data_IF_662277846676
#
_entry.id   IF_662277846676
#
_cell.length_a   1.000
_cell.length_b   1.000
_cell.length_c   1.000
_cell.angle_alpha   90.00
_cell.angle_beta   90.00
_cell.angle_gamma   90.00
#
_symmetry.space_group_name_H-M   'P 1'
#
loop_
_entity.id
_entity.type
_entity.pdbx_description
1 polymer ?
#
# COMPACT_ATOMS: atom_id res chain seq x y z
N UNK A 1 0.94 21.13 -14.40
CA UNK A 1 1.53 19.87 -13.27
C UNK A 1 2.28 18.94 -14.16
N UNK A 2 3.40 18.75 -13.59
CA UNK A 2 4.20 17.54 -14.35
C UNK A 2 5.00 16.80 -13.20
N UNK A 3 3.85 15.90 -12.30
CA UNK A 3 4.54 14.78 -11.79
C UNK A 3 4.71 13.54 -12.99
N UNK A 4 5.92 13.18 -12.96
CA UNK A 4 6.03 11.79 -13.77
C UNK A 4 5.82 10.72 -13.08
N UNK A 5 4.34 10.79 -13.36
CA UNK A 5 3.26 9.23 -12.33
C UNK A 5 3.35 7.90 -12.97
N UNK A 6 3.83 8.16 -14.51
CA UNK A 6 4.28 7.04 -15.00
C UNK A 6 5.85 6.07 -13.88
N UNK A 7 6.63 6.54 -13.84
CA UNK A 7 7.89 6.52 -13.08
C UNK A 7 7.67 6.38 -11.54
N UNK A 8 6.68 7.67 -11.38
CA UNK A 8 6.27 7.37 -10.02
C UNK A 8 5.58 5.80 -9.33
N UNK A 9 4.93 5.76 -10.25
CA UNK A 9 4.02 4.24 -10.64
C UNK A 9 5.14 3.14 -10.50
N UNK A 10 5.95 3.33 -11.20
CA UNK A 10 6.56 1.83 -11.12
C UNK A 10 7.76 1.67 -10.28
N UNK A 11 7.93 3.23 -9.41
CA UNK A 11 8.76 2.83 -8.14
C UNK A 11 7.73 2.72 -6.89
N UNK A 12 6.37 2.74 -7.35
CA UNK A 12 5.45 2.40 -6.10
C UNK A 12 5.26 1.32 -5.82
N UNK A 13 4.98 0.70 -7.04
CA UNK A 13 5.22 -0.99 -7.09
C UNK A 13 6.26 -1.35 -6.64
N UNK A 14 7.45 -1.57 -6.96
CA UNK A 14 8.41 -1.90 -6.15
C UNK A 14 8.44 -1.90 -5.09
N UNK A 15 7.99 -0.52 -4.13
CA UNK A 15 8.11 -0.49 -2.88
C UNK A 15 7.10 -1.12 -2.06
N UNK A 16 5.97 -1.20 -3.14
CA UNK A 16 4.84 -1.50 -2.44
C UNK A 16 5.28 -3.53 -2.52
N UNK A 17 6.20 -4.05 -3.45
CA UNK A 17 6.82 -5.49 -3.33
C UNK A 17 7.57 -5.87 -2.12
N UNK A 18 8.55 -4.79 -2.08
CA UNK A 18 9.31 -4.94 -0.97
C UNK A 18 8.85 -4.93 0.47
N UNK A 19 7.92 -3.75 0.75
CA UNK A 19 6.75 -4.07 1.88
C UNK A 19 6.37 -5.48 2.20
N UNK A 20 5.53 -5.42 1.34
CA UNK A 20 4.63 -7.05 1.38
C UNK A 20 5.87 -7.88 1.33
N UNK A 21 6.91 -7.87 0.65
CA UNK A 21 7.98 -9.41 1.27
C UNK A 21 8.51 -9.12 2.37
N UNK A 22 8.29 -8.05 3.27
CA UNK A 22 9.24 -8.02 4.29
C UNK A 22 7.64 -8.51 5.53
N UNK A 23 6.38 -7.99 5.28
CA UNK A 23 5.37 -8.72 5.91
C UNK A 23 5.46 -10.01 5.95
N UNK A 24 5.28 -10.54 4.84
CA UNK A 24 5.42 -12.09 4.20
C UNK A 24 6.67 -12.62 5.07
N UNK A 25 7.49 -12.19 5.85
CA UNK A 25 8.80 -13.33 6.02
C UNK A 25 8.14 -13.37 7.51
N UNK A 26 7.77 -11.88 8.34
CA UNK A 26 6.81 -12.32 9.63
C UNK A 26 5.51 -13.05 9.04
N UNK A 27 4.92 -12.77 8.45
CA UNK A 27 3.70 -14.21 8.38
C UNK A 27 3.50 -15.36 8.22
N UNK A 28 5.02 -16.06 7.78
CA UNK A 28 4.90 -16.95 7.53
C UNK A 28 5.80 -17.53 8.59
N UNK A 29 5.98 -16.86 10.03
CA UNK A 29 6.30 -17.62 10.69
C UNK A 29 5.43 -18.68 11.32
N UNK A 30 5.69 -19.70 12.50
CA UNK A 30 4.78 -20.17 13.15
C UNK A 30 4.16 -19.77 14.24
N UNK A 31 2.57 -20.18 14.29
CA UNK A 31 2.17 -19.48 15.34
C UNK A 31 3.10 -19.45 16.86
N UNK A 32 3.83 -18.40 17.24
CA UNK A 32 3.76 -18.50 18.71
C UNK A 32 2.79 -17.89 19.46
N UNK A 33 2.37 -18.91 19.96
CA UNK A 33 0.77 -18.90 20.80
C UNK A 33 1.15 -18.01 22.00
N UNK A 34 2.07 -17.43 22.46
CA UNK A 34 2.24 -16.17 23.37
C UNK A 34 2.02 -14.94 22.87
N UNK A 35 0.63 -14.45 23.48
CA UNK A 35 0.61 -12.82 23.58
C UNK A 35 1.68 -12.75 24.36
N UNK A 36 2.55 -12.45 23.52
CA UNK A 36 3.87 -11.18 24.47
C UNK A 36 3.12 -9.79 24.93
N UNK A 37 3.07 -9.56 26.43
CA UNK A 37 2.51 -8.38 26.55
C UNK A 37 3.43 -7.08 25.85
N UNK A 38 3.77 -7.16 24.76
CA UNK A 38 4.89 -6.05 25.21
C UNK A 38 4.83 -5.81 23.42
N UNK A 39 4.88 -4.53 23.18
CA UNK A 39 4.43 -3.87 21.52
C UNK A 39 5.21 -4.67 20.38
N UNK A 40 5.64 -6.15 20.57
CA UNK A 40 6.31 -6.38 19.73
C UNK A 40 5.92 -8.02 19.51
N UNK A 41 4.42 -7.33 19.27
CA UNK A 41 3.59 -8.62 18.47
C UNK A 41 4.25 -9.18 16.87
N UNK A 42 3.96 -9.79 16.36
CA UNK A 42 4.00 -9.88 14.77
C UNK A 42 3.59 -9.02 14.05
N UNK A 43 1.84 -8.61 14.56
CA UNK A 43 1.64 -7.78 13.79
C UNK A 43 2.60 -6.26 13.94
N UNK A 44 2.79 -5.89 15.07
CA UNK A 44 3.70 -4.56 15.09
C UNK A 44 4.79 -5.01 14.30
N UNK A 45 5.46 -6.00 14.45
CA UNK A 45 6.80 -6.25 13.48
C UNK A 45 6.53 -6.02 12.18
N UNK A 46 5.57 -6.49 11.87
CA UNK A 46 5.12 -6.31 10.13
C UNK A 46 5.27 -4.94 9.82
N UNK A 47 3.85 -4.88 10.35
CA UNK A 47 3.57 -3.31 10.21
C UNK A 47 4.89 -2.05 10.25
N UNK A 48 5.67 -2.03 11.44
CA UNK A 48 6.75 -1.33 11.55
C UNK A 48 7.60 -1.35 10.28
N UNK A 49 8.39 -2.47 9.70
CA UNK A 49 9.21 -2.90 8.71
C UNK A 49 8.36 -2.88 7.52
N UNK A 50 7.33 -2.65 7.11
CA UNK A 50 6.80 -2.16 6.12
C UNK A 50 6.51 -0.72 5.67
N UNK A 51 6.21 -0.07 6.99
CA UNK A 51 6.08 1.60 7.24
C UNK A 51 7.95 2.01 7.11
N UNK A 52 8.96 1.74 7.52
CA UNK A 52 10.49 2.10 7.22
C UNK A 52 10.44 2.12 6.05
N UNK A 53 10.10 0.77 4.39
CA UNK A 53 10.91 0.46 3.88
C UNK A 53 10.12 1.58 2.64
N UNK A 54 8.25 1.80 3.00
CA UNK A 54 7.57 2.93 2.65
C UNK A 54 8.32 3.89 2.46
N UNK A 55 8.65 4.54 3.66
CA UNK A 55 9.09 5.83 3.98
C UNK A 55 10.33 5.93 3.22
N UNK A 56 11.08 5.54 3.95
CA UNK A 56 12.35 5.80 3.24
C UNK A 56 13.18 5.63 1.99
N UNK A 57 12.08 4.88 1.09
CA UNK A 57 12.42 4.95 -0.27
C UNK A 57 11.23 5.53 -0.64
N UNK A 58 10.15 6.34 -0.53
CA UNK A 58 9.02 7.92 -1.09
C UNK A 58 9.88 9.03 -0.47
N UNK A 59 10.67 9.22 0.95
CA UNK A 59 11.73 10.15 1.19
C UNK A 59 12.65 10.27 -0.30
N UNK A 60 13.18 9.24 -0.52
CA UNK A 60 14.59 9.28 -1.45
C UNK A 60 13.87 9.69 -2.87
N UNK A 61 12.75 9.40 -3.14
CA UNK A 61 12.17 9.85 -4.62
C UNK A 61 11.32 10.89 -4.65
N UNK A 62 11.22 11.66 -4.02
CA UNK A 62 10.25 12.67 -3.40
C UNK A 62 10.35 13.44 -2.41
N UNK A 63 11.45 14.14 -2.10
CA UNK A 63 12.10 14.50 -0.92
C UNK A 63 11.67 15.56 -0.29
N UNK A 64 10.79 16.35 -1.04
CA UNK A 64 9.80 17.69 -0.97
C UNK A 64 8.24 17.32 -0.58
N UNK A 65 8.20 16.00 -0.51
CA UNK A 65 6.80 15.76 -0.74
C UNK A 65 6.57 14.77 0.85
N UNK A 66 5.67 15.47 1.61
CA UNK A 66 5.18 15.18 3.06
C UNK A 66 4.94 13.61 3.14
N UNK A 67 4.83 12.78 3.39
CA UNK A 67 4.19 11.66 3.90
C UNK A 67 3.58 11.62 4.97
N UNK A 68 2.25 10.70 4.73
CA UNK A 68 1.30 10.75 6.07
C UNK A 68 1.33 9.54 6.05
N UNK A 69 1.44 8.52 6.81
CA UNK A 69 1.58 7.40 7.34
C UNK A 69 0.34 7.14 8.56
N UNK A 70 0.15 5.81 8.62
CA UNK A 70 -1.57 5.55 9.56
C UNK A 70 0.09 5.45 10.87
N UNK A 71 0.90 4.92 10.90
CA UNK A 71 2.07 4.72 12.06
C UNK A 71 2.88 5.94 12.13
N UNK A 72 2.68 7.02 11.29
CA UNK A 72 3.33 8.30 12.06
C UNK A 72 2.44 9.10 11.80
N UNK A 73 3.07 10.22 13.37
CA UNK A 73 1.79 11.19 13.63
C UNK A 73 1.41 12.19 12.67
N UNK A 74 2.50 12.28 11.32
CA UNK A 74 2.18 13.59 10.06
C UNK A 74 1.20 13.47 10.02
N UNK A 75 0.22 15.17 9.87
CA UNK A 75 -0.93 15.48 9.62
C UNK A 75 -0.31 15.50 8.18
N UNK A 76 -1.52 15.15 7.74
CA UNK A 76 -1.98 16.27 5.60
C UNK A 76 -1.87 17.60 6.06
N UNK A 77 -2.55 18.19 7.00
CA UNK A 77 -3.24 19.79 7.23
C UNK A 77 -2.24 20.31 6.54
N UNK A 78 -2.73 21.16 5.72
CA UNK A 78 -2.08 22.28 5.11
C UNK A 78 -1.52 22.26 3.59
N UNK A 79 -1.08 20.88 3.51
CA UNK A 79 -0.73 20.30 2.11
C UNK A 79 -1.50 19.82 1.47
N UNK A 80 -0.91 20.60 0.03
CA UNK A 80 -1.88 20.17 -1.38
C UNK A 80 -1.36 18.71 -1.93
N UNK A 81 -0.25 18.68 -1.83
CA UNK A 81 0.67 17.05 -2.18
C UNK A 81 1.10 16.70 -0.98
N UNK A 82 0.58 15.32 -1.00
CA UNK A 82 1.26 14.58 -0.29
C UNK A 82 1.28 12.49 -0.40
N UNK A 83 1.67 12.10 0.04
CA UNK A 83 1.71 11.10 0.23
C UNK A 83 1.04 9.68 1.73
N UNK A 84 -0.42 9.02 0.83
CA UNK A 84 -1.00 8.61 2.03
C UNK A 84 -0.20 6.89 2.18
N UNK A 85 0.18 6.57 2.89
CA UNK A 85 0.28 5.17 3.37
C UNK A 85 -0.43 4.28 4.40
N UNK A 86 -0.71 3.18 4.05
CA UNK A 86 -1.00 2.27 4.75
C UNK A 86 -0.25 1.17 4.90
N UNK A 87 0.81 0.65 5.53
CA UNK A 87 1.77 0.03 5.34
C UNK A 87 0.92 -1.59 5.65
N UNK A 88 -0.23 -1.79 6.59
CA UNK A 88 -1.05 -3.04 6.79
C UNK A 88 -2.11 -2.58 6.83
N UNK A 89 -2.90 -3.00 5.70
CA UNK A 89 -4.32 -2.74 6.11
C UNK A 89 -5.00 -4.14 6.42
N UNK A 90 -6.09 -4.26 6.98
CA UNK A 90 -6.63 -5.34 7.76
C UNK A 90 -5.51 -6.17 8.56
N UNK A 91 -5.49 -5.47 9.54
CA UNK A 91 -5.04 -6.12 11.11
C UNK A 91 -5.71 -7.52 11.49
N UNK A 92 -6.79 -7.22 11.06
CA UNK A 92 -8.09 -8.77 12.08
C UNK A 92 -7.44 -9.87 10.99
N UNK A 93 -7.53 -9.60 9.54
CA UNK A 93 -7.11 -10.47 8.63
C UNK A 93 -5.64 -11.22 8.87
N UNK A 94 -4.80 -10.38 8.99
CA UNK A 94 -4.01 -10.54 9.32
C UNK A 94 -3.91 -11.89 10.70
N UNK A 95 -4.14 -11.71 11.92
CA UNK A 95 -4.12 -11.98 13.05
C UNK A 95 -4.97 -13.43 12.22
N UNK A 96 -6.16 -12.83 11.76
CA UNK A 96 -6.78 -14.40 11.60
C UNK A 96 -5.99 -15.44 10.80
N UNK A 97 -4.87 -14.87 9.72
CA UNK A 97 -3.92 -15.71 9.35
C UNK A 97 -5.00 -16.09 7.86
N UNK A 98 -6.08 -15.23 7.23
CA UNK A 98 -6.59 -15.63 6.13
C UNK A 98 -5.72 -14.72 4.70
N UNK A 99 -4.82 -13.92 4.86
CA UNK A 99 -4.52 -13.46 4.06
C UNK A 99 -5.10 -12.41 2.98
N UNK A 100 -6.19 -11.80 3.29
CA UNK A 100 -7.01 -10.20 2.96
C UNK A 100 -6.28 -8.99 4.03
N UNK A 101 -5.20 -9.43 3.67
CA UNK A 101 -4.48 -7.68 4.10
C UNK A 101 -3.48 -7.14 3.14
N UNK A 102 -3.40 -6.08 3.12
CA UNK A 102 -2.82 -4.71 2.12
C UNK A 102 -1.84 -4.10 2.32
N UNK A 103 -0.97 -3.47 1.56
CA UNK A 103 -0.01 -2.72 1.30
C UNK A 103 -0.71 -1.65 0.21
N UNK A 104 -1.06 -0.18 0.86
CA UNK A 104 -1.65 0.84 0.21
C UNK A 104 -0.63 1.95 0.42
N UNK A 105 -0.49 2.30 -0.87
CA UNK A 105 -0.08 4.04 -1.10
C UNK A 105 -0.42 4.57 -2.36
N UNK A 106 -0.71 5.87 -1.88
CA UNK A 106 -1.28 6.68 -3.03
C UNK A 106 -1.06 7.88 -2.77
N UNK A 107 -0.63 8.64 -4.28
CA UNK A 107 -0.31 10.34 -3.82
C UNK A 107 -2.01 10.85 -4.15
N UNK A 108 -1.77 12.05 -2.95
CA UNK A 108 -2.71 12.57 -3.24
C UNK A 108 -2.24 14.36 -3.55
N UNK A 109 -3.27 14.77 -4.56
CA UNK A 109 -2.59 16.29 -5.07
C UNK A 109 -4.44 16.83 -4.92
N UNK A 110 -4.08 17.97 -4.32
CA UNK A 110 -6.11 19.12 -4.57
C UNK A 110 -6.38 18.20 -4.08
N UNK A 111 -6.40 17.21 -3.04
CA UNK A 111 -7.47 16.39 -2.33
C UNK A 111 -8.29 15.19 -3.24
N UNK A 112 -7.55 15.46 -4.27
CA UNK A 112 -7.89 14.14 -5.15
C UNK A 112 -6.64 13.04 -4.75
N UNK A 113 -6.70 11.88 -4.92
CA UNK A 113 -5.62 10.50 -5.13
C UNK A 113 -5.51 10.81 -6.65
N UNK A 114 -4.18 11.04 -6.83
CA UNK A 114 -3.48 11.05 -8.58
C UNK A 114 -3.10 9.89 -8.88
N UNK A 115 -2.59 9.30 -7.89
CA UNK A 115 -1.96 7.67 -8.32
C UNK A 115 -1.54 6.85 -6.77
N UNK A 116 -1.92 5.88 -7.46
CA UNK A 116 -2.61 4.59 -6.03
C UNK A 116 -1.57 3.07 -6.41
N UNK A 117 -1.43 2.82 -5.07
CA UNK A 117 -0.89 0.85 -5.50
C UNK A 117 -1.86 0.17 -4.14
N UNK A 118 -2.01 -0.84 -4.47
CA UNK A 118 -2.62 -1.79 -3.30
C UNK A 118 -1.57 -3.24 -3.72
N UNK A 119 -1.16 -3.83 -2.99
CA UNK A 119 -0.69 -5.14 -3.10
C UNK A 119 -1.23 -5.59 -1.68
N UNK A 120 -1.62 -7.19 -2.69
CA UNK A 120 -2.07 -8.22 -1.46
C UNK A 120 -1.13 -8.83 -1.00
N UNK A 121 0.01 -8.88 -0.08
CA UNK A 121 1.20 -9.74 -0.66
C UNK A 121 0.59 -11.39 -0.72
N UNK A 122 0.00 -11.62 0.56
CA UNK A 122 -0.60 -13.13 0.62
C UNK A 122 -1.33 -14.20 -0.27
N UNK A 123 -1.98 -12.93 -0.91
CA UNK A 123 -2.83 -13.20 -2.24
C UNK A 123 -2.00 -13.41 -3.86
N UNK A 124 -1.07 -12.92 -3.65
CA UNK A 124 0.15 -12.47 -5.01
C UNK A 124 -0.61 -11.35 -6.03
N UNK A 125 -1.65 -10.83 -5.38
CA UNK A 125 -2.09 -9.55 -6.55
C UNK A 125 -1.22 -8.23 -6.03
N UNK A 126 -1.35 -7.39 -7.10
CA UNK A 126 -1.27 -5.85 -7.22
C UNK A 126 -2.05 -5.12 -7.95
N UNK A 127 -2.90 -4.14 -7.56
CA UNK A 127 -3.20 -2.97 -8.48
C UNK A 127 -2.75 -1.88 -8.70
N UNK A 128 -2.61 -0.95 -10.00
CA UNK A 128 -1.80 -0.25 -9.99
C UNK A 128 -2.63 0.89 -10.72
N UNK A 129 -2.32 2.45 -10.86
CA UNK A 129 -2.95 3.42 -11.31
C UNK A 129 -3.49 4.20 -11.29
N UNK A 130 -3.26 5.50 -12.08
CA UNK A 130 -3.04 6.90 -11.77
C UNK A 130 -3.51 7.57 -12.55
N UNK A 131 -4.09 8.76 -12.49
CA UNK A 131 -4.58 9.76 -13.71
C UNK A 131 -3.67 10.00 -15.07
N UNK A 132 -4.49 9.71 -16.05
CA UNK A 132 -4.06 9.48 -17.56
C UNK A 132 -3.23 8.14 -17.34
N UNK A 133 -3.28 7.16 -16.66
CA UNK A 133 -2.83 6.47 -16.62
C UNK A 133 -4.01 4.60 -16.74
N UNK A 134 -3.66 3.95 -17.49
CA UNK A 134 -4.19 2.60 -17.40
C UNK A 134 -4.30 2.23 -15.92
N UNK A 135 -5.38 1.71 -15.31
CA UNK A 135 -5.50 1.01 -14.05
C UNK A 135 -5.16 -0.79 -14.78
N UNK A 136 -4.62 -1.27 -14.23
CA UNK A 136 -3.73 -2.34 -14.42
C UNK A 136 -3.57 -3.76 -12.64
N UNK A 137 -3.76 -5.14 -13.38
CA UNK A 137 -3.55 -5.89 -11.67
C UNK A 137 -2.34 -6.49 -12.37
N UNK A 138 -1.49 -6.91 -11.52
CA UNK A 138 -0.56 -8.23 -11.64
C UNK A 138 -1.28 -9.17 -10.75
N UNK A 139 -1.26 -10.46 -11.41
CA UNK A 139 -1.61 -11.93 -10.76
C UNK A 139 -0.42 -12.69 -11.61
N UNK A 140 -0.03 -13.70 -10.68
CA UNK A 140 0.95 -14.66 -10.75
C UNK A 140 2.27 -14.54 -11.51
N UNK A 141 2.24 -13.25 -11.61
CA UNK A 141 3.45 -12.31 -12.22
C UNK A 141 2.98 -11.66 -13.59
N UNK A 142 1.92 -11.53 -14.56
CA UNK A 142 1.66 -11.24 -15.19
C UNK A 142 0.44 -9.69 -14.98
N UNK A 143 0.85 -8.74 -15.96
CA UNK A 143 0.31 -7.54 -16.01
C UNK A 143 -1.07 -7.73 -16.99
N UNK A 144 -2.63 -7.23 -16.54
CA UNK A 144 -3.42 -7.31 -17.40
C UNK A 144 -3.95 -5.47 -17.01
N UNK A 145 -4.74 -5.01 -18.03
CA UNK A 145 -5.42 -3.49 -18.20
C UNK A 145 -6.74 -4.12 -17.28
N UNK A 146 -7.41 -3.58 -16.71
CA UNK A 146 -8.68 -3.42 -15.74
C UNK A 146 -9.69 -2.40 -16.29
N UNK A 147 -10.57 -2.65 -16.01
CA UNK A 147 -11.71 -1.51 -16.58
C UNK A 147 -12.92 -1.64 -15.95
N UNK A 148 -13.29 -0.84 -15.05
CA UNK A 148 -14.93 -0.77 -14.70
C UNK A 148 -16.14 -1.45 -15.97
N UNK A 149 -17.24 -2.41 -15.17
CA UNK A 149 -17.74 -3.23 -16.32
C UNK A 149 -19.10 -1.60 -16.40
N UNK A 150 -19.17 -1.59 -17.66
CA UNK A 150 -19.76 -0.53 -18.78
C UNK A 150 -21.12 -1.17 -18.77
N UNK A 151 -21.92 -2.28 -18.75
CA UNK A 151 -22.96 -3.21 -17.71
C UNK A 151 -23.66 -3.30 -16.95
N UNK A 152 -22.68 -2.66 -15.38
CA UNK A 152 -22.86 -2.55 -14.19
C UNK A 152 -24.26 -1.99 -13.94
N UNK A 153 -25.05 -2.59 -13.27
CA UNK A 153 -26.89 -2.04 -12.94
C UNK A 153 -26.86 -0.95 -12.42
N UNK A 154 -27.45 0.48 -12.68
CA UNK A 154 -27.10 1.66 -12.23
C UNK A 154 -27.73 1.45 -10.54
N UNK A 155 -28.05 0.69 -10.21
CA UNK A 155 -28.66 0.74 -8.68
C UNK A 155 -27.38 -0.56 -7.64
N UNK A 156 -26.76 0.48 -6.71
CA UNK A 156 -26.27 -0.01 -5.95
C UNK A 156 -27.14 -0.39 -4.83
N UNK A 157 -27.64 -1.48 -4.59
CA UNK A 157 -28.20 -1.70 -3.18
C UNK A 157 -27.86 -1.26 -2.45
#
# INVERSE_FOLDING_TARGET
MGFPLEDWLERCIEIADRAGDAIMEVYARPEIEKVVKDDKSPLTEADLAANRIIVDALKTLTPDIVIVSEEEAEKCEGHKTFWLVDPLDGTREFLKRNGEFTVNIALVHNGLPVLGVVSAPALGGVYAGGQGLPARKRENGEWSKIETDKNSPSTVR
#
